data_IF_942124309642
#
_entry.id   IF_942124309642
#
_cell.length_a   1.000
_cell.length_b   1.000
_cell.length_c   1.000
_cell.angle_alpha   90.00
_cell.angle_beta   90.00
_cell.angle_gamma   90.00
#
_symmetry.space_group_name_H-M   'P 1'
#
loop_
_entity.id
_entity.type
_entity.pdbx_description
1 polymer ?
#
# COMPACT_ATOMS: atom_id res chain seq x y z
N UNK A 1 -27.01 -11.76 -1.46
CA UNK A 1 -26.73 -11.16 0.07
C UNK A 1 -27.20 -9.25 0.22
N UNK A 2 -27.77 -9.13 0.98
CA UNK A 2 -28.81 -8.22 1.01
C UNK A 2 -27.58 -7.08 1.54
N UNK A 3 -27.37 -5.69 0.53
CA UNK A 3 -26.22 -4.74 1.38
C UNK A 3 -27.35 -3.89 1.82
N UNK A 4 -27.46 -3.54 3.23
CA UNK A 4 -28.33 -2.79 3.96
C UNK A 4 -27.47 -1.05 3.52
N UNK A 5 -28.45 -0.68 2.74
CA UNK A 5 -27.72 0.84 2.53
C UNK A 5 -28.59 1.97 3.25
N UNK A 6 -27.81 2.14 4.02
CA UNK A 6 -28.24 3.28 5.31
C UNK A 6 -27.88 4.64 4.84
N UNK A 7 -29.47 5.68 4.80
CA UNK A 7 -28.87 6.71 4.11
C UNK A 7 -27.94 8.17 5.35
N UNK A 8 -27.12 8.22 4.68
CA UNK A 8 -26.00 8.92 6.19
C UNK A 8 -25.72 10.51 5.19
N UNK A 9 -25.47 11.59 6.14
CA UNK A 9 -25.46 12.91 5.40
C UNK A 9 -23.93 12.99 6.58
N UNK A 10 -23.38 14.21 5.45
CA UNK A 10 -22.36 14.54 6.03
C UNK A 10 -21.60 16.08 5.79
N UNK A 11 -21.23 16.76 7.01
CA UNK A 11 -20.98 18.16 6.61
C UNK A 11 -19.27 18.41 6.09
N UNK A 12 -19.41 18.91 4.91
CA UNK A 12 -18.01 19.12 3.96
C UNK A 12 -17.75 20.55 3.89
N UNK A 13 -16.72 21.23 3.52
CA UNK A 13 -16.34 22.24 2.84
C UNK A 13 -17.09 22.27 1.55
N UNK A 14 -17.75 23.39 1.42
CA UNK A 14 -18.29 23.48 0.06
C UNK A 14 -17.35 23.40 -0.95
N UNK A 15 -16.35 24.04 -0.78
CA UNK A 15 -15.06 24.19 -1.59
C UNK A 15 -14.44 22.65 -1.81
N UNK A 16 -13.55 22.23 -0.80
CA UNK A 16 -13.49 20.99 -0.85
C UNK A 16 -14.60 20.06 -1.39
N UNK A 17 -15.89 19.75 -1.21
CA UNK A 17 -16.83 19.65 -2.01
C UNK A 17 -17.18 19.58 -3.88
N UNK A 18 -16.81 20.64 -3.95
CA UNK A 18 -16.67 20.97 -5.37
C UNK A 18 -15.47 20.16 -6.19
N UNK A 19 -14.54 20.37 -5.45
CA UNK A 19 -13.31 19.80 -6.23
C UNK A 19 -13.46 18.41 -5.71
N UNK A 20 -13.95 17.92 -5.02
CA UNK A 20 -13.96 16.16 -4.72
C UNK A 20 -14.81 15.95 -6.13
N UNK A 21 -16.29 16.53 -6.58
CA UNK A 21 -17.38 16.32 -7.72
C UNK A 21 -16.30 16.37 -8.32
N UNK A 22 -15.77 17.46 -9.07
CA UNK A 22 -14.87 17.04 -10.32
C UNK A 22 -13.89 16.50 -10.58
N UNK A 23 -12.92 15.82 -9.18
CA UNK A 23 -12.37 14.70 -9.69
C UNK A 23 -13.15 13.51 -9.96
N UNK A 24 -14.07 13.38 -9.18
CA UNK A 24 -15.07 11.75 -9.41
C UNK A 24 -15.44 11.89 -11.02
N UNK A 25 -16.27 13.32 -11.46
CA UNK A 25 -16.40 13.17 -12.49
C UNK A 25 -15.30 12.95 -13.57
N UNK A 26 -13.89 13.90 -13.49
CA UNK A 26 -12.95 13.22 -14.23
C UNK A 26 -12.49 11.86 -14.01
N UNK A 27 -12.64 10.90 -13.04
CA UNK A 27 -12.00 9.81 -12.88
C UNK A 27 -13.05 8.72 -13.48
N UNK A 28 -14.69 8.84 -13.33
CA UNK A 28 -15.80 8.11 -13.58
C UNK A 28 -16.71 8.61 -14.79
N UNK A 29 -16.47 10.01 -15.57
CA UNK A 29 -17.37 10.33 -16.41
C UNK A 29 -18.67 10.75 -16.01
N UNK A 30 -19.01 10.34 -14.04
CA UNK A 30 -19.94 10.39 -13.79
C UNK A 30 -20.16 11.04 -12.53
N UNK A 31 -20.96 11.45 -12.13
CA UNK A 31 -21.40 12.08 -10.40
C UNK A 31 -21.96 11.04 -9.80
N UNK A 32 -22.80 9.88 -10.49
CA UNK A 32 -23.18 9.07 -10.00
C UNK A 32 -22.39 8.12 -8.89
N UNK A 33 -21.22 8.20 -8.67
CA UNK A 33 -20.09 7.21 -8.43
C UNK A 33 -19.79 8.01 -6.96
N UNK A 34 -20.65 9.35 -7.01
CA UNK A 34 -19.81 10.22 -5.29
C UNK A 34 -20.14 9.63 -3.89
N UNK A 35 -21.31 8.56 -3.97
CA UNK A 35 -21.36 8.25 -2.69
C UNK A 35 -20.88 6.87 -2.56
N UNK A 36 -19.97 5.83 -3.34
CA UNK A 36 -19.09 4.61 -3.28
C UNK A 36 -17.66 5.55 -3.34
N UNK A 37 -17.64 7.19 -3.87
CA UNK A 37 -16.08 7.16 -3.38
C UNK A 37 -15.62 8.04 -2.27
N UNK A 38 -17.26 8.33 -1.75
CA UNK A 38 -17.24 8.87 -0.60
C UNK A 38 -16.50 7.83 0.44
N UNK A 39 -17.66 6.41 0.28
CA UNK A 39 -17.76 4.95 0.77
C UNK A 39 -15.81 4.81 1.16
N UNK A 40 -15.58 4.57 -0.50
CA UNK A 40 -14.39 3.86 -0.63
C UNK A 40 -13.26 5.14 0.53
N UNK A 41 -13.09 6.42 0.32
CA UNK A 41 -11.95 7.28 1.36
C UNK A 41 -12.35 7.00 2.85
N UNK A 42 -13.22 6.88 3.29
CA UNK A 42 -13.83 6.34 4.28
C UNK A 42 -13.25 4.61 4.99
N UNK A 43 -13.23 3.95 4.14
CA UNK A 43 -12.67 2.76 4.15
C UNK A 43 -11.51 2.77 4.19
N UNK A 44 -10.57 3.21 3.12
CA UNK A 44 -8.97 3.26 3.43
C UNK A 44 -8.37 4.70 4.55
N UNK A 45 -9.33 5.24 5.21
CA UNK A 45 -8.82 5.77 6.87
C UNK A 45 -8.92 5.42 7.33
N UNK A 46 -10.22 4.41 7.32
CA UNK A 46 -10.26 2.82 8.37
C UNK A 46 -9.31 1.77 8.22
N UNK A 47 -8.83 1.53 7.75
CA UNK A 47 -8.12 0.53 6.74
C UNK A 47 -6.35 0.01 8.04
N UNK A 48 -6.13 1.59 8.13
CA UNK A 48 -5.19 2.01 9.01
C UNK A 48 -5.22 1.34 10.29
N UNK A 49 -6.79 1.57 10.56
CA UNK A 49 -7.05 1.44 12.52
C UNK A 49 -7.68 -0.03 12.43
N UNK A 50 -8.30 -0.55 11.53
CA UNK A 50 -8.25 -1.72 11.25
C UNK A 50 -6.85 -3.22 11.12
N UNK A 51 -6.29 -2.63 10.68
CA UNK A 51 -4.78 -3.10 10.64
C UNK A 51 -3.82 -3.08 11.81
N UNK A 52 -4.51 -2.45 12.71
CA UNK A 52 -3.75 -1.55 13.59
C UNK A 52 -4.38 -3.32 14.77
N UNK A 53 -5.66 -2.90 14.70
CA UNK A 53 -6.54 -3.77 15.58
C UNK A 53 -6.41 -5.20 15.45
N UNK A 54 -5.91 -5.50 14.27
CA UNK A 54 -5.77 -7.34 13.75
C UNK A 54 -4.67 -7.79 14.49
N UNK A 55 -3.45 -6.56 14.50
CA UNK A 55 -2.16 -6.78 14.83
C UNK A 55 -2.47 -6.65 16.37
N UNK A 56 -3.07 -5.82 17.15
CA UNK A 56 -3.26 -5.85 18.63
C UNK A 56 -3.68 -7.40 18.47
N UNK A 57 -4.83 -7.96 17.93
CA UNK A 57 -5.36 -8.73 18.59
C UNK A 57 -4.58 -10.13 18.42
N UNK A 58 -3.80 -9.95 17.41
CA UNK A 58 -2.39 -11.15 16.66
C UNK A 58 -1.65 -11.20 18.00
N UNK A 59 -1.55 -10.25 19.34
CA UNK A 59 -0.01 -10.23 20.14
C UNK A 59 0.73 -9.81 19.38
N UNK A 60 0.74 -9.18 18.39
CA UNK A 60 1.81 -8.97 17.48
C UNK A 60 2.12 -7.53 17.58
N UNK A 61 3.23 -6.75 18.24
CA UNK A 61 3.68 -5.58 18.50
C UNK A 61 4.18 -5.12 17.70
N UNK A 62 3.51 -5.03 16.12
CA UNK A 62 3.58 -4.41 14.93
C UNK A 62 4.00 -3.16 14.98
N UNK A 63 5.50 -2.50 15.24
CA UNK A 63 5.90 -1.07 14.31
C UNK A 63 5.35 -1.05 13.10
N UNK A 64 4.21 -1.05 12.53
CA UNK A 64 4.08 -0.85 11.20
C UNK A 64 4.90 0.32 10.85
N UNK A 65 5.72 0.20 9.33
CA UNK A 65 6.38 1.14 9.02
C UNK A 65 5.60 1.98 8.59
N UNK A 66 5.56 3.04 8.69
CA UNK A 66 4.52 4.28 7.92
C UNK A 66 5.25 4.63 6.51
N UNK A 67 6.20 4.04 6.10
CA UNK A 67 6.73 4.00 4.48
C UNK A 67 7.48 3.23 4.27
N UNK A 68 7.74 3.36 3.15
CA UNK A 68 8.84 2.34 2.38
C UNK A 68 10.34 2.24 2.75
N UNK A 69 10.64 3.78 3.01
CA UNK A 69 12.00 4.09 3.20
C UNK A 69 12.61 3.49 4.87
N UNK A 70 11.62 3.47 5.53
CA UNK A 70 11.46 2.95 7.32
C UNK A 70 11.59 1.33 7.08
N UNK A 71 11.00 0.49 6.38
CA UNK A 71 11.03 -0.77 5.86
C UNK A 71 12.34 -0.78 5.11
N UNK A 72 13.27 0.10 4.69
CA UNK A 72 14.52 0.06 4.10
C UNK A 72 16.13 -0.35 4.99
N UNK A 73 14.97 1.07 6.10
CA UNK A 73 16.77 1.05 7.44
C UNK A 73 16.50 -0.21 8.09
N UNK A 74 14.95 -0.70 8.22
CA UNK A 74 14.85 -1.59 9.26
C UNK A 74 15.64 -3.06 8.80
N UNK A 75 15.56 -3.28 7.69
CA UNK A 75 16.05 -4.76 6.45
C UNK A 75 17.81 -4.99 7.00
N UNK A 76 17.48 -5.97 7.45
CA UNK A 76 19.44 -6.90 7.94
C UNK A 76 20.38 -6.99 7.03
N UNK A 77 21.31 -6.21 7.19
CA UNK A 77 22.03 -5.69 6.25
C UNK A 77 22.68 -7.96 6.11
N UNK A 78 22.51 -7.89 4.75
CA UNK A 78 23.26 -9.46 4.48
C UNK A 78 24.73 -9.56 4.57
N UNK A 79 25.40 -10.63 5.46
CA UNK A 79 26.86 -10.41 5.68
C UNK A 79 27.20 -11.50 4.47
N UNK A 80 28.14 -10.90 4.57
CA UNK A 80 29.35 -11.75 2.92
C UNK A 80 28.67 -10.05 1.40
N UNK A 81 30.05 -10.82 0.56
CA UNK A 81 30.37 -9.81 -0.29
C UNK A 81 28.48 -9.91 -1.47
N UNK A 82 28.67 -8.82 -1.85
CA UNK A 82 27.02 -8.70 -2.90
C UNK A 82 27.04 -10.14 -3.57
N UNK A 83 25.66 -10.70 -3.76
CA UNK A 83 25.12 -11.66 -4.60
C UNK A 83 25.64 -11.49 -5.98
N UNK A 84 26.04 -10.44 -6.75
CA UNK A 84 26.49 -9.85 -7.74
C UNK A 84 28.31 -10.42 -8.02
N UNK A 85 28.59 -10.05 -6.92
CA UNK A 85 30.46 -10.82 -6.91
C UNK A 85 30.42 -12.03 -6.80
N UNK A 86 29.47 -12.91 -6.32
CA UNK A 86 29.27 -14.30 -6.47
C UNK A 86 28.81 -15.03 -7.73
N UNK A 87 28.12 -14.18 -7.71
CA UNK A 87 27.36 -14.59 -9.70
C UNK A 87 28.73 -14.33 -10.46
N UNK A 88 29.14 -13.19 -10.64
CA UNK A 88 30.29 -13.10 -11.28
C UNK A 88 31.46 -14.03 -11.47
N UNK A 89 32.19 -14.25 -9.92
CA UNK A 89 32.55 -16.15 -9.47
C UNK A 89 32.43 -17.07 -10.09
N UNK A 90 31.59 -16.87 -10.07
CA UNK A 90 30.38 -18.69 -10.39
C UNK A 90 31.06 -18.52 -11.68
N UNK A 91 29.98 -17.30 -12.61
CA UNK A 91 30.43 -17.30 -14.10
C UNK A 91 32.07 -17.29 -14.57
N UNK A 92 32.58 -16.81 -13.98
CA UNK A 92 34.21 -16.77 -14.31
C UNK A 92 34.82 -18.69 -14.37
N UNK A 93 34.52 -19.05 -13.37
CA UNK A 93 34.70 -20.39 -13.24
C UNK A 93 33.81 -21.05 -13.91
N UNK A 94 33.14 -21.37 -14.50
CA UNK A 94 32.25 -21.87 -15.83
C UNK A 94 33.31 -21.76 -16.98
N UNK A 95 33.90 -20.48 -17.06
CA UNK A 95 34.66 -20.50 -18.43
C UNK A 95 35.75 -20.60 -18.57
N UNK A 96 36.58 -21.06 -16.83
CA UNK A 96 37.45 -21.80 -17.11
C UNK A 96 37.62 -22.98 -17.58
N UNK A 97 36.31 -23.88 -16.32
CA UNK A 97 36.49 -25.26 -16.74
C UNK A 97 35.89 -25.32 -18.26
N UNK A 98 35.55 -24.53 -18.89
CA UNK A 98 35.33 -25.02 -20.56
C UNK A 98 35.72 -24.44 -21.96
N UNK A 99 37.33 -23.97 -21.48
CA UNK A 99 38.13 -24.15 -22.43
C UNK A 99 39.44 -25.68 -22.53
N UNK A 100 39.41 -26.52 -23.42
CA UNK A 100 40.04 -27.65 -23.87
C UNK A 100 41.27 -27.21 -23.89
#
# INVERSE_FOLDING_TARGET
MVVYLKKVSLYIDEELWTKFKEVVLRKHGTLRKLSSEVESLLQESLIDERIGKVFEKMDLNVRIPRSPEEVKQSRPKLRGPPSETLIREMRGRRIVKGIP
#
